data_IF_923448032539
#
_entry.id   IF_923448032539
#
_cell.length_a   1.000
_cell.length_b   1.000
_cell.length_c   1.000
_cell.angle_alpha   90.00
_cell.angle_beta   90.00
_cell.angle_gamma   90.00
#
_symmetry.space_group_name_H-M   'P 1'
#
loop_
_entity.id
_entity.type
_entity.pdbx_description
1 polymer ?
#
# COMPACT_ATOMS: atom_id res chain seq x y z
N UNK A 1 -44.64 10.10 -32.58
CA UNK A 1 -43.88 10.91 -31.94
C UNK A 1 -43.33 10.93 -31.15
N UNK A 2 -44.43 11.12 -29.99
CA UNK A 2 -43.96 10.65 -28.74
C UNK A 2 -43.09 9.22 -28.05
N UNK A 3 -43.74 8.22 -28.14
CA UNK A 3 -43.51 7.35 -28.19
C UNK A 3 -41.94 7.00 -28.98
N UNK A 4 -41.64 7.48 -30.00
CA UNK A 4 -39.98 7.10 -30.28
C UNK A 4 -39.08 8.38 -29.82
N UNK A 5 -39.72 9.29 -29.11
CA UNK A 5 -39.05 10.22 -28.34
C UNK A 5 -38.45 9.69 -26.95
N UNK A 6 -39.36 8.67 -26.36
CA UNK A 6 -39.46 8.15 -25.49
C UNK A 6 -38.01 6.89 -25.10
N UNK A 7 -38.82 6.31 -26.20
CA UNK A 7 -38.13 5.12 -26.55
C UNK A 7 -36.09 5.38 -26.55
N UNK A 8 -35.89 6.74 -27.51
CA UNK A 8 -34.69 7.18 -28.10
C UNK A 8 -34.29 7.60 -26.72
N UNK A 9 -34.40 8.63 -25.64
CA UNK A 9 -34.46 8.94 -24.32
C UNK A 9 -33.83 7.89 -23.81
N UNK A 10 -35.02 6.80 -23.48
CA UNK A 10 -34.45 5.66 -22.27
C UNK A 10 -33.33 4.94 -23.19
N UNK A 11 -33.00 4.92 -24.53
CA UNK A 11 -32.03 3.98 -25.07
C UNK A 11 -30.68 4.94 -24.61
N UNK A 12 -31.07 5.99 -24.76
CA UNK A 12 -29.35 6.92 -24.75
C UNK A 12 -29.04 7.25 -22.94
N UNK A 13 -30.56 7.44 -21.95
CA UNK A 13 -30.07 6.97 -20.85
C UNK A 13 -29.43 5.69 -20.11
N UNK A 14 -30.06 4.48 -20.80
CA UNK A 14 -29.65 3.53 -20.53
C UNK A 14 -27.83 3.72 -21.13
N UNK A 15 -27.51 3.55 -21.81
CA UNK A 15 -26.02 3.93 -22.28
C UNK A 15 -24.91 4.70 -21.98
N UNK A 16 -25.86 5.99 -21.28
CA UNK A 16 -25.25 6.91 -20.20
C UNK A 16 -25.11 6.47 -19.13
N UNK A 17 -25.81 5.68 -18.61
CA UNK A 17 -25.86 5.18 -17.83
C UNK A 17 -24.75 4.22 -17.09
N UNK A 18 -24.44 2.86 -18.23
CA UNK A 18 -23.55 2.46 -18.01
C UNK A 18 -22.43 3.10 -18.47
N UNK A 19 -22.24 3.67 -19.38
CA UNK A 19 -20.65 4.56 -19.76
C UNK A 19 -20.03 4.97 -18.64
N UNK A 20 -21.42 5.66 -17.80
CA UNK A 20 -20.79 6.48 -16.49
C UNK A 20 -20.02 5.73 -15.24
N UNK A 21 -20.94 4.61 -15.28
CA UNK A 21 -20.12 3.25 -14.27
C UNK A 21 -18.97 2.82 -14.77
N UNK A 22 -18.97 2.48 -16.43
CA UNK A 22 -17.87 1.66 -16.95
C UNK A 22 -16.61 2.77 -16.90
N UNK A 23 -16.60 4.21 -17.10
CA UNK A 23 -15.67 5.27 -17.37
C UNK A 23 -15.22 5.70 -16.01
N UNK A 24 -16.02 5.46 -14.33
CA UNK A 24 -15.68 5.93 -13.18
C UNK A 24 -15.09 4.39 -12.31
N UNK A 25 -15.51 3.12 -13.07
CA UNK A 25 -14.70 2.28 -12.33
C UNK A 25 -14.00 1.43 -13.40
N UNK A 26 -13.61 1.86 -14.71
CA UNK A 26 -12.35 0.70 -15.22
C UNK A 26 -11.62 1.78 -15.60
N UNK A 27 -12.01 3.18 -16.57
CA UNK A 27 -11.44 4.19 -17.13
C UNK A 27 -10.58 5.29 -16.01
N UNK A 28 -11.25 5.74 -15.05
CA UNK A 28 -10.40 6.20 -14.03
C UNK A 28 -9.51 6.25 -14.07
N UNK A 29 -7.97 6.33 -14.13
CA UNK A 29 -6.92 6.74 -13.31
C UNK A 29 -6.72 6.41 -11.70
N UNK A 30 -6.20 5.84 -11.42
CA UNK A 30 -6.11 5.87 -9.57
C UNK A 30 -5.57 7.17 -9.61
N UNK A 31 -6.51 7.95 -8.11
CA UNK A 31 -5.94 9.06 -8.24
C UNK A 31 -4.83 9.08 -7.39
N UNK A 32 -3.89 8.63 -7.89
CA UNK A 32 -2.12 8.45 -7.75
C UNK A 32 -1.23 9.34 -8.68
N UNK A 33 -0.08 10.05 -8.60
CA UNK A 33 0.73 10.69 -9.72
C UNK A 33 1.34 9.32 -10.47
N UNK A 34 0.84 9.51 -11.75
CA UNK A 34 1.53 8.34 -12.31
C UNK A 34 0.45 7.02 -12.59
N UNK A 35 -0.47 6.86 -11.91
CA UNK A 35 -1.32 5.82 -11.76
C UNK A 35 -1.07 4.96 -12.45
N UNK A 36 -1.32 5.11 -13.77
CA UNK A 36 -1.23 4.16 -14.50
C UNK A 36 -0.38 3.51 -15.02
N UNK A 37 1.22 4.12 -14.37
CA UNK A 37 2.66 2.91 -14.07
C UNK A 37 2.26 2.37 -12.61
N UNK A 38 1.48 2.29 -11.51
CA UNK A 38 1.17 1.56 -10.52
C UNK A 38 0.58 0.10 -10.96
N UNK A 39 1.32 -0.84 -10.39
CA UNK A 39 1.19 -2.57 -10.77
C UNK A 39 0.96 -2.88 -9.31
N UNK A 40 -0.04 -3.61 -9.06
CA UNK A 40 -0.13 -4.80 -7.90
C UNK A 40 0.91 -5.78 -8.29
N UNK A 41 1.80 -6.28 -7.00
CA UNK A 41 2.18 -7.65 -7.20
C UNK A 41 1.85 -8.62 -6.24
N UNK A 42 1.40 -10.02 -6.40
CA UNK A 42 0.87 -10.47 -5.68
C UNK A 42 1.88 -12.77 -6.41
N UNK A 43 1.57 -13.27 -5.70
CA UNK A 43 2.21 -14.56 -5.85
C UNK A 43 0.85 -15.13 -6.45
N UNK A 44 0.70 -16.73 -7.05
CA UNK A 44 0.19 -17.07 -7.39
C UNK A 44 0.18 -17.90 -6.56
N UNK A 45 -1.10 -18.80 -6.36
CA UNK A 45 -0.94 -20.15 -5.73
C UNK A 45 -0.91 -21.42 -6.58
N UNK A 46 -0.82 -22.60 -6.12
CA UNK A 46 -1.14 -23.92 -7.64
C UNK A 46 -2.59 -24.14 -7.82
N UNK A 47 -3.54 -23.69 -6.66
CA UNK A 47 -4.97 -23.34 -7.38
C UNK A 47 -5.22 -22.42 -7.97
N UNK A 48 -4.45 -21.16 -8.23
CA UNK A 48 -4.75 -19.86 -9.33
C UNK A 48 -5.15 -18.72 -8.71
N UNK A 49 -5.26 -18.90 -7.00
CA UNK A 49 -5.81 -17.98 -6.05
C UNK A 49 -4.42 -17.04 -6.00
N UNK A 50 -4.57 -15.91 -5.37
CA UNK A 50 -3.51 -14.70 -5.51
C UNK A 50 -3.49 -15.30 -3.74
N UNK A 51 -2.19 -14.96 -3.54
CA UNK A 51 -1.69 -14.82 -2.20
C UNK A 51 -0.25 -14.26 -2.03
N UNK A 52 -0.56 -13.22 -1.18
CA UNK A 52 0.43 -12.09 -0.86
C UNK A 52 1.99 -12.58 -0.76
N UNK A 53 2.52 -11.68 0.35
CA UNK A 53 4.49 -11.76 0.04
C UNK A 53 4.42 -11.64 1.51
N UNK A 54 5.42 -12.60 1.74
CA UNK A 54 6.17 -12.29 3.23
C UNK A 54 7.32 -10.86 2.45
N UNK A 55 7.98 -10.70 4.20
CA UNK A 55 8.90 -10.04 4.37
C UNK A 55 9.93 -9.75 3.40
N UNK A 56 10.72 -11.18 3.38
CA UNK A 56 11.77 -11.52 2.63
C UNK A 56 11.65 -11.76 0.85
N UNK A 57 9.92 -12.13 0.35
CA UNK A 57 9.68 -12.08 -0.09
C UNK A 57 9.50 -11.19 -1.13
N UNK A 58 9.32 -9.79 -0.64
CA UNK A 58 8.95 -8.05 -1.05
C UNK A 58 10.96 -7.83 -0.95
N UNK A 59 11.38 -8.18 -0.33
CA UNK A 59 12.60 -7.51 -0.56
C UNK A 59 13.21 -8.38 -1.33
N UNK A 60 13.41 -9.63 -2.24
CA UNK A 60 13.79 -10.07 -3.02
C UNK A 60 13.41 -9.70 -4.24
N UNK A 61 12.24 -9.53 -4.10
CA UNK A 61 11.60 -8.69 -5.78
C UNK A 61 11.65 -7.39 -5.90
N UNK A 62 12.25 -6.44 -4.84
CA UNK A 62 12.38 -5.20 -4.66
C UNK A 62 13.90 -5.05 -5.52
N UNK A 63 15.00 -5.84 -4.89
CA UNK A 63 16.12 -6.39 -5.05
C UNK A 63 16.34 -6.23 -6.45
N UNK A 64 15.40 -7.62 -7.22
CA UNK A 64 15.81 -7.89 -8.62
C UNK A 64 15.23 -7.97 -9.48
N UNK A 65 13.66 -6.61 -9.32
CA UNK A 65 13.01 -6.65 -10.46
C UNK A 65 13.51 -5.60 -10.67
N UNK A 66 14.01 -5.48 -11.95
CA UNK A 66 14.51 -4.00 -12.87
C UNK A 66 13.52 -3.56 -14.48
N UNK A 67 12.57 -3.89 -14.21
CA UNK A 67 10.93 -3.28 -14.50
C UNK A 67 10.21 -2.14 -14.03
N UNK A 68 10.80 -2.33 -12.58
CA UNK A 68 10.16 -1.14 -11.75
C UNK A 68 10.98 -0.29 -11.59
N UNK A 69 10.87 1.01 -10.80
CA UNK A 69 11.48 2.03 -10.46
C UNK A 69 11.64 1.83 -8.67
N UNK A 70 10.52 1.39 -7.93
CA UNK A 70 10.31 0.62 -6.96
C UNK A 70 9.22 -0.22 -6.27
N UNK A 71 9.22 -0.80 -5.22
CA UNK A 71 8.29 -1.62 -5.16
C UNK A 71 8.22 -1.90 -3.29
N UNK A 72 7.14 -1.16 -3.23
CA UNK A 72 7.05 -1.19 -1.93
C UNK A 72 5.72 -2.70 -1.35
N UNK A 73 6.03 -2.05 -0.05
CA UNK A 73 4.77 -3.57 0.48
C UNK A 73 4.21 -3.05 1.90
N UNK A 74 3.24 -3.38 2.09
CA UNK A 74 2.54 -2.91 3.00
C UNK A 74 1.09 -4.06 3.41
N UNK A 75 0.60 -3.86 4.95
CA UNK A 75 -0.40 -4.46 5.40
C UNK A 75 -1.30 -3.81 6.39
N UNK A 76 -2.88 -3.76 6.05
CA UNK A 76 -3.60 -2.74 6.89
C UNK A 76 -4.40 -3.55 8.35
N UNK A 77 -4.36 -2.92 9.30
CA UNK A 77 -4.90 -3.75 10.19
C UNK A 77 -5.46 -2.24 11.57
N UNK A 78 -6.41 -2.82 12.10
CA UNK A 78 -6.51 -1.77 13.40
C UNK A 78 -5.58 -1.82 14.62
N UNK A 79 -5.80 -0.77 14.40
CA UNK A 79 -4.47 -0.11 15.58
C UNK A 79 -5.18 0.39 16.91
N UNK A 80 -4.64 0.46 18.36
CA UNK A 80 -5.38 0.68 19.05
C UNK A 80 -4.41 1.85 19.47
N UNK A 81 -5.30 3.36 19.51
CA UNK A 81 -4.30 4.78 19.70
C UNK A 81 -4.86 4.88 21.57
N UNK A 82 -3.22 4.61 22.43
CA UNK A 82 -3.77 4.92 23.73
C UNK A 82 -2.99 6.42 23.85
N UNK A 83 -3.29 6.73 25.49
CA UNK A 83 -2.81 7.77 25.58
C UNK A 83 -3.26 9.84 25.67
N UNK A 84 -4.13 9.51 24.76
CA UNK A 84 -5.40 10.58 24.74
C UNK A 84 -6.34 10.22 25.83
N UNK A 85 -7.06 11.36 25.87
CA UNK A 85 -8.87 11.43 26.35
C UNK A 85 -9.17 10.57 26.48
N UNK A 86 -9.44 9.46 25.58
CA UNK A 86 -10.23 8.26 25.03
C UNK A 86 -9.17 7.27 24.44
N UNK A 87 -9.43 6.29 24.64
CA UNK A 87 -8.94 5.30 23.80
C UNK A 87 -9.62 4.99 22.45
N UNK A 88 -8.97 4.82 21.39
CA UNK A 88 -9.66 5.00 20.31
C UNK A 88 -8.94 3.44 19.16
N UNK A 89 -9.82 3.03 18.00
CA UNK A 89 -9.26 2.22 17.27
C UNK A 89 -9.31 3.01 15.91
N UNK A 90 -8.00 3.14 15.25
CA UNK A 90 -7.75 3.41 13.91
C UNK A 90 -7.40 2.46 13.17
N UNK A 91 -7.60 2.83 12.15
CA UNK A 91 -6.88 2.06 10.98
C UNK A 91 -5.53 2.41 10.69
N UNK A 92 -4.74 1.35 10.90
CA UNK A 92 -2.94 1.92 10.71
C UNK A 92 -2.84 0.74 9.64
N UNK A 93 -1.28 1.05 8.99
CA UNK A 93 -0.92 -0.03 7.70
C UNK A 93 0.66 0.14 8.14
N UNK A 94 1.31 -1.10 8.22
CA UNK A 94 2.76 -1.60 8.04
C UNK A 94 3.37 -1.78 6.70
N UNK A 95 4.11 -0.36 6.57
CA UNK A 95 4.91 -0.48 5.07
C UNK A 95 6.22 -0.41 5.62
N UNK A 96 6.75 -1.13 4.03
CA UNK A 96 8.20 -0.62 3.76
C UNK A 96 8.68 0.68 3.54
N UNK A 97 10.10 0.88 4.24
CA UNK A 97 10.46 2.27 4.40
C UNK A 97 10.10 3.02 2.91
N UNK A 98 10.24 2.48 1.62
CA UNK A 98 10.00 3.23 0.27
C UNK A 98 8.80 3.53 -0.23
N UNK A 99 7.61 2.69 0.68
CA UNK A 99 6.42 2.67 0.80
C UNK A 99 5.65 4.37 -0.08
N UNK A 100 5.94 5.44 0.80
CA UNK A 100 5.56 7.03 0.04
C UNK A 100 6.11 7.40 -1.18
N UNK A 101 7.35 6.89 -1.39
CA UNK A 101 8.18 7.07 -2.48
C UNK A 101 7.43 6.40 -3.81
N UNK A 102 7.10 5.29 -3.71
CA UNK A 102 6.24 4.69 -4.86
C UNK A 102 5.23 5.51 -4.73
N UNK A 103 4.22 5.86 -4.36
CA UNK A 103 3.36 6.70 -4.70
C UNK A 103 3.63 8.48 -4.68
N UNK A 104 4.74 8.18 -5.01
CA UNK A 104 5.53 9.92 -5.12
C UNK A 104 4.66 11.06 -3.99
N UNK A 105 4.55 10.40 -3.11
CA UNK A 105 3.83 11.01 -1.56
C UNK A 105 4.86 11.97 -1.06
N UNK A 106 5.01 13.19 -0.78
CA UNK A 106 6.13 14.28 0.18
C UNK A 106 4.58 14.57 0.99
N UNK A 107 5.61 14.52 2.57
CA UNK A 107 4.88 15.11 3.91
C UNK A 107 4.58 16.44 3.11
N UNK A 108 2.68 16.78 3.91
CA UNK A 108 3.02 18.41 4.17
C UNK A 108 3.65 18.81 5.76
N UNK A 109 4.19 17.93 6.86
CA UNK A 109 5.19 18.43 7.61
C UNK A 109 5.89 17.40 7.87
N UNK A 110 7.60 17.71 8.33
CA UNK A 110 8.42 16.40 8.72
C UNK A 110 9.01 15.61 7.51
N UNK A 111 9.12 14.24 8.01
CA UNK A 111 9.27 13.46 6.25
C UNK A 111 8.58 12.21 6.44
N UNK A 112 9.05 11.37 5.53
CA UNK A 112 8.43 9.64 5.31
C UNK A 112 9.85 9.01 5.56
N UNK A 113 9.62 7.52 5.67
CA UNK A 113 10.54 6.73 6.20
C UNK A 113 11.58 6.99 5.38
N UNK A 114 12.84 6.83 6.05
CA UNK A 114 13.86 6.46 5.39
C UNK A 114 14.86 4.99 5.14
N UNK A 115 15.43 4.85 4.16
CA UNK A 115 15.90 3.26 4.20
C UNK A 115 16.40 2.83 5.50
N UNK A 116 16.09 1.75 5.68
CA UNK A 116 16.71 1.03 6.77
C UNK A 116 15.87 1.05 7.63
N UNK A 117 14.81 2.07 8.47
CA UNK A 117 13.99 2.46 9.04
C UNK A 117 12.77 0.84 9.13
N UNK A 118 12.63 0.30 8.31
CA UNK A 118 11.78 -0.95 8.36
C UNK A 118 12.25 -2.16 8.41
N UNK A 119 14.39 -1.92 9.28
CA UNK A 119 14.95 -3.26 9.59
C UNK A 119 14.36 -3.55 11.33
N UNK A 120 14.75 -4.80 11.24
CA UNK A 120 14.43 -5.45 12.94
C UNK A 120 15.47 -4.65 14.06
N UNK A 121 14.36 -4.19 14.95
CA UNK A 121 15.27 -3.21 16.01
C UNK A 121 15.71 -1.47 15.75
N UNK A 122 14.85 -0.87 14.88
CA UNK A 122 15.11 -0.01 14.13
C UNK A 122 13.96 0.62 15.04
N UNK A 123 13.59 2.17 15.24
CA UNK A 123 13.00 2.84 16.02
C UNK A 123 12.08 2.76 15.62
N UNK A 124 10.79 2.62 16.41
CA UNK A 124 9.21 2.94 16.39
C UNK A 124 9.18 4.11 15.88
N UNK A 125 8.50 4.71 15.08
CA UNK A 125 8.22 5.66 14.05
C UNK A 125 6.84 5.70 13.23
N UNK A 126 6.22 6.85 13.31
CA UNK A 126 5.01 6.73 12.93
C UNK A 126 4.56 7.96 12.03
N UNK A 127 3.85 7.80 10.95
CA UNK A 127 3.29 8.56 9.40
C UNK A 127 2.33 8.78 9.75
N UNK A 128 1.57 10.23 10.28
CA UNK A 128 0.57 9.85 10.00
C UNK A 128 -0.45 10.84 9.02
N UNK A 129 -1.69 10.89 9.48
CA UNK A 129 -2.34 11.61 8.10
C UNK A 129 -2.96 13.21 8.35
N UNK A 130 -3.33 14.01 7.67
CA UNK A 130 -3.39 15.28 8.36
C UNK A 130 -4.37 15.47 9.32
N UNK A 131 -5.46 14.63 9.54
CA UNK A 131 -6.47 14.43 9.80
C UNK A 131 -6.66 14.08 11.60
N UNK A 132 -5.71 13.21 11.87
CA UNK A 132 -5.34 12.17 13.01
C UNK A 132 -4.29 13.65 13.97
N UNK A 133 -3.13 13.93 12.89
CA UNK A 133 -2.63 15.23 13.00
C UNK A 133 -3.18 16.41 13.77
N UNK A 134 -4.01 17.01 13.32
CA UNK A 134 -5.26 18.25 13.45
C UNK A 134 -5.91 17.59 15.02
N UNK A 135 -6.47 16.59 15.04
CA UNK A 135 -7.63 16.14 15.80
C UNK A 135 -6.82 15.85 16.82
N UNK A 136 -6.00 14.65 16.66
CA UNK A 136 -4.93 14.17 18.46
C UNK A 136 -3.86 14.73 18.65
N UNK A 137 -2.74 15.30 17.70
CA UNK A 137 -1.72 16.31 17.51
C UNK A 137 -2.04 17.35 18.14
N UNK A 138 -3.13 18.22 17.73
CA UNK A 138 -3.53 19.46 17.82
C UNK A 138 -2.47 20.09 17.07
N UNK A 139 -1.82 20.10 15.63
CA UNK A 139 -1.29 20.10 14.52
C UNK A 139 -0.05 20.52 15.25
N UNK A 140 0.52 20.08 16.05
CA UNK A 140 2.02 20.18 16.46
C UNK A 140 3.04 20.14 15.55
N UNK A 141 3.96 21.16 15.32
CA UNK A 141 4.57 20.99 14.41
C UNK A 141 6.11 20.52 14.56
N UNK A 142 6.08 20.11 15.75
CA UNK A 142 7.59 19.97 16.48
C UNK A 142 7.63 18.17 16.99
N UNK A 143 7.67 17.49 15.77
CA UNK A 143 7.02 16.28 15.73
C UNK A 143 8.09 14.99 16.40
N UNK A 144 9.46 15.78 16.24
CA UNK A 144 10.31 14.90 17.10
C UNK A 144 10.18 14.39 18.65
N UNK A 145 9.44 15.53 19.37
CA UNK A 145 9.13 15.50 20.26
C UNK A 145 7.64 14.83 20.89
N UNK A 146 6.93 14.65 19.43
CA UNK A 146 5.46 13.75 19.39
C UNK A 146 5.64 12.28 19.50
N UNK A 147 4.94 11.87 20.81
CA UNK A 147 4.67 10.46 20.60
C UNK A 147 2.95 9.86 20.20
N UNK A 148 2.69 8.71 19.57
CA UNK A 148 1.75 8.40 19.92
C UNK A 148 1.66 6.80 20.51
N UNK A 149 0.84 6.27 21.47
CA UNK A 149 1.01 5.31 21.89
C UNK A 149 -0.04 4.18 20.48
N UNK A 150 0.56 3.60 20.35
CA UNK A 150 -0.02 2.44 19.42
C UNK A 150 0.11 0.52 19.52
N UNK A 151 -0.93 0.62 19.92
CA UNK A 151 -0.86 -0.77 20.65
C UNK A 151 -0.19 -0.48 21.67
N UNK A 152 -0.23 -0.02 22.72
CA UNK A 152 0.64 0.20 24.26
C UNK A 152 2.36 0.40 23.63
N UNK A 153 2.35 1.03 22.55
CA UNK A 153 4.28 1.32 22.63
C UNK A 153 3.84 2.43 22.21
N UNK A 154 4.95 3.31 23.10
CA UNK A 154 5.99 4.64 21.95
C UNK A 154 6.07 4.60 20.74
N UNK A 155 5.08 5.25 19.80
CA UNK A 155 6.15 5.58 18.71
C UNK A 155 6.05 7.24 18.09
N UNK A 156 7.39 7.38 17.81
CA UNK A 156 7.80 8.99 17.49
C UNK A 156 7.13 9.34 15.93
N UNK A 157 6.36 10.31 16.12
CA UNK A 157 5.60 10.67 14.90
C UNK A 157 6.94 11.56 13.82
N UNK A 158 7.44 11.34 12.56
CA UNK A 158 7.79 12.01 12.38
C UNK A 158 7.63 13.08 10.98
N UNK A 159 6.42 12.73 10.87
CA UNK A 159 5.43 13.18 9.36
C UNK A 159 4.26 13.45 9.45
N UNK A 160 4.03 13.98 8.62
CA UNK A 160 2.43 13.84 8.14
C UNK A 160 2.04 14.05 6.70
N UNK A 161 1.01 13.65 6.08
CA UNK A 161 0.88 13.08 4.83
C UNK A 161 -0.56 13.72 4.96
N UNK A 162 -1.43 14.13 3.21
CA UNK A 162 -2.41 14.72 2.94
C UNK A 162 -3.62 13.97 3.09
N UNK A 163 -4.33 14.47 3.88
CA UNK A 163 -5.52 13.68 4.26
C UNK A 163 -6.00 13.13 2.72
N UNK A 164 -5.94 13.57 1.41
CA UNK A 164 -6.06 13.41 0.31
C UNK A 164 -5.94 11.86 -0.31
N UNK A 165 -4.52 11.95 0.29
CA UNK A 165 -4.06 10.23 0.00
C UNK A 165 -4.58 8.92 0.73
N UNK A 166 -5.24 8.04 -0.33
CA UNK A 166 -5.76 7.15 0.38
C UNK A 166 -5.35 6.08 -0.21
N UNK A 167 -5.03 4.89 1.49
CA UNK A 167 -3.96 3.67 0.64
C UNK A 167 -4.91 2.95 -0.08
N UNK A 168 -4.35 2.04 -1.53
CA UNK A 168 -4.97 0.87 -2.17
C UNK A 168 -5.23 0.12 -1.32
N UNK A 169 -6.78 -0.63 -1.61
CA UNK A 169 -7.13 -1.60 -0.88
C UNK A 169 -8.03 -1.09 0.41
N UNK A 170 -7.20 0.21 0.88
CA UNK A 170 -7.70 0.63 2.45
C UNK A 170 -7.53 1.63 2.67
N UNK A 171 -8.90 2.78 1.88
CA UNK A 171 -8.67 4.16 2.15
C UNK A 171 -8.64 4.79 3.49
N UNK A 172 -9.25 4.13 4.38
CA UNK A 172 -9.71 4.31 5.72
C UNK A 172 -8.15 4.90 6.88
N UNK A 173 -7.23 4.17 5.75
CA UNK A 173 -5.80 4.00 7.39
C UNK A 173 -5.19 5.75 7.75
N UNK A 174 -4.49 6.21 8.76
CA UNK A 174 -4.70 6.91 9.45
C UNK A 174 -2.97 7.31 9.80
N UNK A 175 -2.25 5.76 10.10
CA UNK A 175 -1.55 5.98 10.60
C UNK A 175 -0.40 4.80 10.51
N UNK A 176 0.64 4.92 9.41
CA UNK A 176 1.85 4.02 9.11
C UNK A 176 3.08 4.18 10.11
N UNK A 177 2.81 2.75 9.86
CA UNK A 177 4.17 2.07 10.59
C UNK A 177 4.93 1.57 9.63
N UNK A 178 6.76 1.02 10.40
CA UNK A 178 7.11 0.02 9.46
C UNK A 178 6.74 -1.54 9.88
N UNK A 179 7.03 -1.77 8.74
CA UNK A 179 6.50 -3.18 8.43
C UNK A 179 6.97 -4.10 9.70
N UNK A 180 8.22 -4.05 9.85
CA UNK A 180 9.04 -4.84 11.33
C UNK A 180 8.26 -4.61 12.43
N UNK A 181 7.79 -3.48 12.64
CA UNK A 181 6.32 -3.79 13.92
C UNK A 181 5.01 -4.51 13.99
N UNK A 182 4.92 -4.94 12.53
CA UNK A 182 3.75 -5.63 12.21
C UNK A 182 4.15 -6.95 12.97
N UNK A 183 3.13 -7.45 13.96
CA UNK A 183 2.57 -8.25 15.00
C UNK A 183 2.67 -9.55 14.32
N UNK A 184 3.68 -10.62 14.56
CA UNK A 184 3.57 -11.84 13.76
C UNK A 184 4.99 -12.31 13.55
N UNK A 185 4.94 -13.18 12.79
CA UNK A 185 6.45 -14.32 12.07
C UNK A 185 7.38 -13.05 10.61
N UNK A 186 7.87 -12.31 11.31
CA UNK A 186 8.12 -11.82 10.36
C UNK A 186 9.60 -11.63 9.43
N UNK A 187 10.23 -12.79 9.93
CA UNK A 187 11.42 -13.43 9.27
C UNK A 187 11.21 -15.03 8.74
N UNK A 188 9.52 -15.35 8.39
CA UNK A 188 9.41 -16.28 7.90
C UNK A 188 8.68 -15.97 6.67
N UNK A 189 9.82 -17.24 5.42
CA UNK A 189 9.34 -16.68 4.12
C UNK A 189 7.75 -17.20 3.69
N UNK A 190 6.97 -18.49 4.52
CA UNK A 190 5.85 -18.73 4.53
C UNK A 190 4.75 -17.95 4.84
N UNK A 191 5.38 -16.61 5.85
CA UNK A 191 4.15 -15.85 6.51
C UNK A 191 3.69 -15.06 5.48
N UNK A 192 3.01 -15.50 4.97
CA UNK A 192 3.05 -13.95 3.33
C UNK A 192 1.23 -13.23 3.88
N UNK A 193 1.78 -12.20 3.97
CA UNK A 193 0.08 -11.44 4.73
C UNK A 193 0.89 -10.00 3.74
N UNK A 194 1.50 -9.39 3.05
CA UNK A 194 1.68 -8.33 2.47
C UNK A 194 0.84 -7.91 1.15
N UNK A 195 0.43 -7.24 1.03
CA UNK A 195 0.50 -6.73 -0.75
C UNK A 195 1.37 -5.81 -1.45
N UNK A 196 2.03 -6.49 -2.43
CA UNK A 196 2.78 -5.63 -3.26
C UNK A 196 2.50 -4.32 -3.94
N UNK A 197 3.26 -3.16 -4.01
CA UNK A 197 2.35 -2.37 -5.04
C UNK A 197 3.89 -1.77 -5.86
N UNK A 198 3.80 -1.89 -6.94
CA UNK A 198 5.33 -1.34 -7.61
C UNK A 198 4.71 -0.21 -8.74
N UNK A 199 6.08 0.64 -8.84
CA UNK A 199 5.56 1.44 -9.58
C UNK A 199 6.82 1.17 -10.85
N UNK A 200 5.96 0.66 -12.43
CA UNK A 200 6.80 0.56 -13.46
C UNK A 200 7.85 1.54 -13.91
N UNK A 201 9.03 1.37 -14.70
CA UNK A 201 9.99 2.39 -14.85
C UNK A 201 8.79 2.86 -16.56
N UNK A 202 9.35 4.00 -16.84
CA UNK A 202 8.82 4.72 -18.18
C UNK A 202 8.76 3.49 -19.23
N UNK A 203 7.89 3.59 -20.58
CA UNK A 203 8.06 2.60 -21.79
C UNK A 203 8.02 0.97 -20.87
N UNK A 204 7.98 0.90 -19.87
CA UNK A 204 8.15 -0.68 -19.28
C UNK A 204 6.94 -1.23 -19.78
N UNK A 205 6.71 -2.04 -20.59
CA UNK A 205 4.86 -2.87 -20.97
C UNK A 205 4.75 -3.46 -19.29
N UNK A 206 3.76 -3.75 -19.37
CA UNK A 206 3.51 -4.67 -18.16
C UNK A 206 3.55 -6.22 -18.37
N UNK A 207 3.19 -6.87 -19.60
CA UNK A 207 3.86 -8.02 -19.94
C UNK A 207 5.14 -8.36 -19.75
N UNK A 208 6.23 -7.31 -19.92
CA UNK A 208 7.54 -7.37 -19.66
C UNK A 208 7.62 -7.25 -18.07
N UNK A 209 7.36 -6.85 -17.45
CA UNK A 209 7.27 -6.50 -15.64
C UNK A 209 6.94 -8.56 -14.99
N UNK A 210 5.72 -8.10 -15.67
CA UNK A 210 4.86 -9.98 -15.32
C UNK A 210 5.96 -11.33 -15.80
N UNK A 211 6.45 -11.07 -16.84
CA UNK A 211 6.92 -12.08 -17.05
C UNK A 211 8.79 -12.24 -16.17
N UNK A 212 9.22 -10.85 -16.16
CA UNK A 212 10.28 -10.74 -15.01
C UNK A 212 10.22 -11.16 -14.03
N UNK A 213 8.74 -10.97 -13.54
CA UNK A 213 8.47 -11.64 -12.07
C UNK A 213 8.21 -12.66 -11.83
N UNK A 214 7.44 -13.44 -13.55
CA UNK A 214 6.96 -14.77 -13.18
C UNK A 214 8.63 -16.33 -13.19
N UNK A 215 9.87 -15.11 -13.66
CA UNK A 215 11.02 -15.65 -13.76
C UNK A 215 11.95 -15.43 -12.27
N UNK A 216 11.68 -14.43 -11.78
CA UNK A 216 12.10 -14.32 -10.16
C UNK A 216 11.49 -15.33 -9.30
N UNK A 217 10.06 -14.98 -9.69
CA UNK A 217 9.01 -16.46 -9.03
C UNK A 217 9.87 -17.90 -8.71
N UNK A 218 9.90 -18.33 -9.96
CA UNK A 218 10.39 -19.29 -10.46
C UNK A 218 12.14 -19.63 -9.92
N UNK A 219 12.59 -18.89 -9.95
CA UNK A 219 14.12 -18.82 -9.00
C UNK A 219 13.90 -19.07 -7.82
N UNK A 220 13.01 -17.87 -7.07
CA UNK A 220 12.94 -18.41 -5.38
C UNK A 220 12.37 -19.76 -4.79
N UNK A 221 11.39 -20.43 -6.11
CA UNK A 221 10.93 -21.50 -5.58
C UNK A 221 12.00 -22.72 -5.88
N UNK A 222 12.98 -22.26 -6.97
CA UNK A 222 14.14 -23.31 -6.72
C UNK A 222 14.53 -23.32 -5.61
N UNK A 223 14.98 -21.82 -5.24
CA UNK A 223 16.33 -21.42 -4.05
C UNK A 223 15.25 -22.22 -2.72
N UNK A 224 13.96 -22.04 -2.85
CA UNK A 224 13.42 -22.20 -1.69
C UNK A 224 12.16 -23.35 -1.25
N UNK A 225 12.47 -24.33 -1.77
CA UNK A 225 11.13 -25.16 -2.08
C UNK A 225 10.34 -25.63 -1.09
N UNK A 226 10.37 -25.52 -0.22
CA UNK A 226 9.37 -25.92 1.17
C UNK A 226 8.80 -25.14 1.28
N UNK A 227 8.89 -23.37 1.23
CA UNK A 227 8.56 -22.21 1.33
C UNK A 227 7.64 -21.91 -0.15
N UNK A 228 8.00 -21.95 -1.20
CA UNK A 228 8.00 -21.40 -1.99
C UNK A 228 7.19 -22.77 -3.22
N UNK A 229 7.07 -23.65 -2.73
CA UNK A 229 6.49 -24.78 -3.84
C UNK A 229 5.30 -24.49 -4.82
N UNK A 230 5.40 -24.50 -6.11
CA UNK A 230 3.92 -24.48 -6.81
C UNK A 230 3.44 -22.59 -6.84
N UNK A 231 4.72 -22.14 -6.18
CA UNK A 231 4.07 -20.42 -6.55
C UNK A 231 4.88 -19.83 -7.77
N UNK A 232 3.94 -19.05 -8.03
CA UNK A 232 4.77 -18.32 -9.31
C UNK A 232 3.64 -16.69 -9.76
#
# INVERSE_FOLDING_TARGET
>A
TVIAVVTLALGIGANTAIFSVVNAVLLRSLPYHNGDQLVALSLSTPSGERDGLSIPEAQDFQARMQSLEDLAAFQSQSVNVTGGERPDRVRGSFVTANYFKVFNLNPIVGRTFMEGEDRQGAAKLAVVNEKMWRERLNGEKNLEATKLILNGEPYTVIGVVTESFKQPFDPDVEVWMPVTNFPGNQGQRDARFLFGMGHLKPAVPLAQAQAEASTIAGQLADAYPKENAGRG
#
